data_IF_877252608569
#
_entry.id   IF_877252608569
#
_cell.length_a   1.000
_cell.length_b   1.000
_cell.length_c   1.000
_cell.angle_alpha   90.00
_cell.angle_beta   90.00
_cell.angle_gamma   90.00
#
_symmetry.space_group_name_H-M   'P 1'
#
loop_
_entity.id
_entity.type
_entity.pdbx_description
1 polymer ?
#
# COMPACT_ATOMS: atom_id res chain seq x y z
N UNK A 1 -21.13 3.85 -11.19
CA UNK A 1 -20.09 4.02 -12.39
C UNK A 1 -21.42 2.86 -13.53
N UNK A 2 -22.26 3.43 -13.67
CA UNK A 2 -23.27 3.39 -14.95
C UNK A 2 -22.83 4.41 -15.55
N UNK A 3 -22.97 4.52 -16.85
CA UNK A 3 -22.19 5.94 -17.88
C UNK A 3 -23.02 7.17 -17.39
N UNK A 4 -21.64 7.87 -16.54
CA UNK A 4 -21.50 9.50 -16.22
C UNK A 4 -20.89 9.68 -17.37
N UNK A 5 -21.57 9.82 -18.50
CA UNK A 5 -21.37 10.61 -20.14
C UNK A 5 -19.91 9.98 -21.16
N UNK A 6 -20.69 9.90 -22.23
CA UNK A 6 -19.22 9.65 -22.81
C UNK A 6 -17.97 10.17 -23.15
N UNK A 7 -18.12 11.34 -22.35
CA UNK A 7 -16.52 11.84 -21.90
C UNK A 7 -16.32 11.93 -20.84
N UNK A 8 -16.46 10.95 -19.59
CA UNK A 8 -16.31 11.18 -18.47
C UNK A 8 -15.97 9.32 -17.77
N UNK A 9 -15.04 8.86 -17.68
CA UNK A 9 -14.90 7.25 -17.48
C UNK A 9 -14.64 7.39 -15.95
N UNK A 10 -14.34 6.69 -15.17
CA UNK A 10 -14.21 6.08 -14.15
C UNK A 10 -12.69 5.08 -14.17
N UNK A 11 -11.96 6.32 -13.51
CA UNK A 11 -10.58 5.09 -13.23
C UNK A 11 -10.44 4.88 -11.78
N UNK A 12 -10.09 4.06 -11.34
CA UNK A 12 -9.06 3.05 -10.48
C UNK A 12 -7.81 4.09 -10.72
N UNK A 13 -6.95 4.56 -9.59
CA UNK A 13 -5.57 4.77 -9.30
C UNK A 13 -5.30 3.97 -8.48
N UNK A 14 -4.22 3.74 -8.64
CA UNK A 14 -3.23 3.20 -7.11
C UNK A 14 -2.15 4.49 -6.83
N UNK A 15 -2.42 4.48 -5.53
CA UNK A 15 -1.22 5.22 -4.83
C UNK A 15 -0.72 4.81 -3.63
N UNK A 16 0.81 5.03 -3.19
CA UNK A 16 0.92 4.54 -2.12
C UNK A 16 1.16 5.23 -1.30
N UNK A 17 0.40 4.61 0.20
CA UNK A 17 0.28 5.02 1.64
C UNK A 17 1.58 4.61 2.25
N UNK A 18 2.06 5.49 2.83
CA UNK A 18 2.55 4.99 4.49
C UNK A 18 1.22 4.42 5.73
N UNK A 19 1.68 3.25 5.99
CA UNK A 19 0.90 3.01 7.65
C UNK A 19 1.37 2.52 8.43
N UNK A 20 0.35 2.61 9.76
CA UNK A 20 1.30 2.17 10.88
C UNK A 20 0.92 0.75 10.89
N UNK A 21 1.95 -0.54 11.02
CA UNK A 21 1.10 -1.82 11.07
C UNK A 21 1.95 -1.96 12.17
N UNK A 22 0.84 -2.71 12.61
CA UNK A 22 1.26 -3.42 14.04
C UNK A 22 1.46 -5.18 13.46
N UNK A 23 2.59 -5.36 14.48
CA UNK A 23 2.81 -6.81 14.26
C UNK A 23 3.73 -7.50 15.71
N UNK A 24 3.94 -9.06 15.75
CA UNK A 24 4.47 -9.68 17.39
C UNK A 24 5.72 -9.65 17.07
N UNK A 25 6.38 -8.86 17.64
CA UNK A 25 7.84 -8.36 18.55
C UNK A 25 7.89 -9.37 19.27
N UNK A 26 8.82 -10.30 19.36
CA UNK A 26 9.72 -11.59 20.11
C UNK A 26 10.24 -10.44 21.24
N UNK A 27 9.89 -10.91 22.55
CA UNK A 27 10.98 -9.65 23.65
C UNK A 27 11.22 -11.21 24.71
N UNK A 28 12.66 -11.45 24.99
CA UNK A 28 13.23 -11.97 25.69
C UNK A 28 12.76 -11.49 27.10
N UNK A 29 12.70 -13.02 28.02
CA UNK A 29 12.34 -12.42 29.20
C UNK A 29 12.88 -13.47 30.25
N UNK A 30 14.32 -12.79 30.71
CA UNK A 30 15.07 -13.37 31.83
C UNK A 30 14.13 -13.24 33.13
N UNK A 31 14.18 -14.98 33.53
CA UNK A 31 13.53 -15.01 35.38
C UNK A 31 14.51 -15.53 35.76
N UNK A 32 14.85 -15.50 37.28
CA UNK A 32 15.44 -16.38 37.87
C UNK A 32 14.39 -17.52 38.67
N UNK A 33 15.02 -19.21 38.90
CA UNK A 33 14.22 -19.42 39.18
C UNK A 33 15.42 -20.43 40.06
N UNK A 34 15.00 -21.51 41.63
CA UNK A 34 16.01 -22.23 41.71
C UNK A 34 15.84 -23.47 40.98
N UNK A 35 16.89 -23.94 40.77
CA UNK A 35 17.23 -25.07 39.96
C UNK A 35 16.98 -26.24 40.72
N UNK A 36 16.78 -27.36 40.57
CA UNK A 36 16.15 -28.88 40.75
C UNK A 36 17.44 -29.57 41.95
N UNK A 37 18.47 -29.37 41.84
CA UNK A 37 19.04 -30.21 42.21
C UNK A 37 20.25 -29.44 43.73
N UNK A 38 20.47 -29.74 44.62
CA UNK A 38 20.42 -29.86 45.87
C UNK A 38 22.13 -29.20 46.65
N UNK A 39 22.70 -28.59 45.27
CA UNK A 39 24.14 -27.50 46.47
C UNK A 39 23.52 -25.59 46.31
N UNK A 40 22.12 -26.00 46.19
CA UNK A 40 21.10 -24.38 46.39
C UNK A 40 22.35 -23.58 46.31
N UNK A 41 22.77 -22.66 46.00
CA UNK A 41 23.47 -21.31 46.35
C UNK A 41 23.55 -20.71 44.89
N UNK A 42 23.02 -20.96 43.63
CA UNK A 42 23.20 -20.78 42.29
C UNK A 42 21.44 -20.49 42.09
N UNK A 43 21.36 -19.24 41.34
CA UNK A 43 20.16 -18.98 40.91
C UNK A 43 19.95 -18.95 39.57
N UNK A 44 19.48 -19.87 39.04
CA UNK A 44 19.26 -20.55 37.34
C UNK A 44 18.77 -19.36 36.80
N UNK A 45 19.36 -18.73 35.28
CA UNK A 45 19.11 -17.97 34.57
C UNK A 45 17.83 -18.64 33.75
N UNK A 46 16.43 -18.82 33.45
CA UNK A 46 16.20 -19.00 32.60
C UNK A 46 14.98 -17.86 31.69
N UNK A 47 15.25 -18.03 30.42
CA UNK A 47 15.05 -17.64 29.37
C UNK A 47 13.41 -17.61 28.75
N UNK A 48 12.47 -17.05 28.63
CA UNK A 48 11.29 -17.44 28.20
C UNK A 48 10.84 -16.06 26.85
N UNK A 49 10.77 -16.78 25.69
CA UNK A 49 10.17 -15.97 24.54
C UNK A 49 9.01 -15.25 25.10
N UNK A 50 8.90 -14.08 24.81
CA UNK A 50 7.63 -13.79 25.05
C UNK A 50 6.83 -12.46 24.04
N UNK A 51 5.85 -12.63 23.35
CA UNK A 51 5.27 -12.09 22.40
C UNK A 51 4.55 -10.47 22.50
N UNK A 52 5.38 -9.25 22.18
CA UNK A 52 4.81 -8.08 22.20
C UNK A 52 4.10 -7.40 20.99
N UNK A 53 3.30 -6.54 21.13
CA UNK A 53 3.13 -5.83 19.73
C UNK A 53 3.59 -4.40 19.76
N UNK A 54 4.36 -4.57 18.72
CA UNK A 54 5.34 -3.71 18.31
C UNK A 54 4.98 -2.94 16.59
N UNK A 55 5.47 -1.27 16.28
CA UNK A 55 4.91 -0.88 15.11
C UNK A 55 6.17 -0.29 14.70
N UNK A 56 5.11 -0.86 12.83
CA UNK A 56 6.23 -0.75 11.93
C UNK A 56 5.91 0.19 10.95
N UNK A 57 7.20 1.44 10.18
CA UNK A 57 6.01 1.94 8.71
C UNK A 57 6.07 0.98 7.88
N UNK A 58 4.89 0.85 6.95
CA UNK A 58 5.17 -0.28 6.01
C UNK A 58 4.31 0.85 4.62
N UNK A 59 5.12 0.58 3.30
CA UNK A 59 4.23 1.32 2.10
C UNK A 59 2.99 0.26 2.12
N UNK A 60 1.81 0.66 1.68
CA UNK A 60 0.68 0.10 1.11
C UNK A 60 0.16 0.64 0.21
N UNK A 61 0.24 0.03 -1.28
CA UNK A 61 -0.59 0.37 -2.23
C UNK A 61 -2.07 0.32 -2.00
N UNK A 62 -2.99 1.84 -2.17
CA UNK A 62 -4.59 1.88 -1.56
C UNK A 62 -4.95 2.43 -3.06
N UNK A 63 -6.04 2.08 -3.17
CA UNK A 63 -6.96 2.05 -4.44
C UNK A 63 -7.85 3.69 -4.39
N UNK A 64 -8.05 4.21 -5.36
CA UNK A 64 -8.89 5.76 -5.36
C UNK A 64 -9.87 5.71 -6.35
N UNK A 65 -10.79 5.95 -6.54
CA UNK A 65 -11.78 6.08 -7.60
C UNK A 65 -11.78 7.30 -7.66
N UNK A 66 -11.95 7.74 -9.12
CA UNK A 66 -11.68 9.10 -9.81
C UNK A 66 -12.58 9.41 -11.19
N UNK A 67 -13.23 10.23 -11.38
CA UNK A 67 -13.59 10.58 -12.23
C UNK A 67 -12.80 11.21 -13.07
N UNK A 68 -12.25 10.90 -14.65
CA UNK A 68 -11.35 11.96 -14.72
C UNK A 68 -11.90 11.60 -16.74
N UNK A 69 -11.41 12.57 -17.78
CA UNK A 69 -11.67 12.65 -18.92
C UNK A 69 -11.43 11.09 -19.69
N UNK A 70 -11.75 10.32 -20.65
CA UNK A 70 -11.33 9.58 -21.04
C UNK A 70 -10.29 9.29 -22.27
N UNK A 71 -9.63 8.85 -22.62
CA UNK A 71 -8.86 8.76 -23.33
C UNK A 71 -9.08 9.22 -24.87
N UNK A 72 -8.50 10.26 -25.37
CA UNK A 72 -8.47 11.09 -26.71
C UNK A 72 -9.78 12.24 -26.20
N UNK A 73 -9.70 12.38 -24.92
CA UNK A 73 -9.94 14.29 -24.44
C UNK A 73 -8.91 14.42 -23.30
N UNK A 74 -8.57 15.56 -23.66
CA UNK A 74 -7.77 16.53 -22.46
C UNK A 74 -8.96 17.39 -21.50
N UNK A 75 -8.49 16.89 -20.03
CA UNK A 75 -8.81 18.26 -19.26
C UNK A 75 -8.45 19.21 -19.68
N UNK A 76 -9.30 20.45 -19.77
CA UNK A 76 -9.11 21.87 -20.32
C UNK A 76 -10.21 22.71 -19.20
N UNK A 77 -9.50 23.12 -17.99
CA UNK A 77 -10.45 23.93 -16.57
C UNK A 77 -10.94 22.20 -16.63
N UNK A 78 -12.73 22.71 -16.60
CA UNK A 78 -13.17 21.81 -15.59
C UNK A 78 -14.01 20.74 -16.94
N UNK A 79 -13.95 20.82 -18.19
CA UNK A 79 -14.32 20.65 -19.56
C UNK A 79 -13.17 19.64 -19.90
N UNK A 80 -13.85 18.42 -20.42
CA UNK A 80 -13.21 17.43 -21.43
C UNK A 80 -13.49 17.84 -22.83
N UNK A 81 -12.51 18.09 -23.60
CA UNK A 81 -12.43 18.46 -24.42
C UNK A 81 -11.52 17.92 -25.72
N UNK A 82 -12.23 17.50 -26.92
CA UNK A 82 -11.31 16.52 -27.67
C UNK A 82 -10.53 16.69 -28.21
N UNK A 83 -9.33 16.16 -27.87
CA UNK A 83 -8.29 16.53 -29.27
C UNK A 83 -8.46 16.76 -30.20
N UNK A 84 -8.17 17.15 -31.07
CA UNK A 84 -8.58 17.76 -32.63
C UNK A 84 -7.37 17.84 -33.77
N UNK A 85 -6.20 17.58 -32.84
CA UNK A 85 -4.75 16.99 -33.01
C UNK A 85 -4.22 15.27 -33.27
N UNK A 86 -4.51 14.71 -34.43
CA UNK A 86 -3.54 13.83 -35.08
C UNK A 86 -4.39 12.27 -34.92
N UNK A 87 -4.82 11.53 -35.36
CA UNK A 87 -4.84 9.97 -35.45
C UNK A 87 -3.97 9.32 -34.77
N UNK A 88 -4.25 9.41 -33.45
CA UNK A 88 -3.43 9.07 -32.51
C UNK A 88 -3.66 7.21 -32.21
N UNK A 89 -3.06 6.77 -33.05
CA UNK A 89 -3.13 5.31 -33.23
C UNK A 89 -2.90 4.75 -31.23
N UNK A 90 -4.01 4.22 -31.00
CA UNK A 90 -3.79 3.62 -29.94
C UNK A 90 -3.44 2.16 -30.25
N UNK A 91 -2.57 1.89 -29.33
CA UNK A 91 -1.88 0.53 -29.58
C UNK A 91 -2.16 -0.44 -28.00
N UNK A 92 -2.66 -1.21 -28.24
CA UNK A 92 -3.81 -1.34 -27.10
C UNK A 92 -2.80 -2.34 -25.57
N UNK A 93 -1.10 -2.48 -26.69
CA UNK A 93 -0.68 -3.13 -24.79
C UNK A 93 0.30 -1.93 -24.45
N UNK A 94 0.42 -0.64 -24.46
CA UNK A 94 0.68 0.13 -23.70
C UNK A 94 -0.08 1.78 -24.00
N UNK A 95 -1.14 1.80 -23.15
CA UNK A 95 -1.34 3.44 -22.80
C UNK A 95 -0.11 4.85 -22.72
N UNK A 96 0.21 5.04 -23.65
CA UNK A 96 1.16 6.01 -23.59
C UNK A 96 1.65 6.47 -25.23
N UNK A 97 0.70 8.06 -24.69
CA UNK A 97 0.79 8.71 -26.19
C UNK A 97 2.35 8.81 -26.64
N UNK A 98 2.67 8.54 -27.54
CA UNK A 98 3.82 8.67 -28.23
C UNK A 98 3.28 9.99 -28.90
N UNK A 99 4.28 11.10 -29.09
CA UNK A 99 4.17 11.82 -30.47
C UNK A 99 4.83 11.42 -31.23
N UNK A 100 4.88 11.73 -32.79
CA UNK A 100 5.36 11.63 -33.92
C UNK A 100 6.97 12.39 -33.77
#
# INVERSE_FOLDING_TARGET
CGFLSEIICCVFRSYAVTVQESYAHPFDQVYYTRCTDILNWFKCTRHRISYKTAYRRGVRTMYRRRSQCCPGFYESGNLCVRELSSFVCFNEENKRASPR
#
